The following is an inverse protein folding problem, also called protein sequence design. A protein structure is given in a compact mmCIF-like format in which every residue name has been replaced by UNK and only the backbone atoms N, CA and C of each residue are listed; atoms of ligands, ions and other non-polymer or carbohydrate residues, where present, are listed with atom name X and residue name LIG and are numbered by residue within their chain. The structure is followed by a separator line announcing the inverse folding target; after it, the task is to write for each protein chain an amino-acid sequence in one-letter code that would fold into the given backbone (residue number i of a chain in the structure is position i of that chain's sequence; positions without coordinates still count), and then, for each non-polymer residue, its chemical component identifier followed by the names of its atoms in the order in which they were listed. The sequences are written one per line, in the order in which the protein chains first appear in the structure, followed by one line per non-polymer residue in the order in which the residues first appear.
data_IF_535439101558
#
_entry.id   IF_535439101558
#
_cell.length_a   1.000
_cell.length_b   1.000
_cell.length_c   1.000
_cell.angle_alpha   90.00
_cell.angle_beta   90.00
_cell.angle_gamma   90.00
#
_symmetry.space_group_name_H-M   'P 1'
#
loop_
_entity.id
_entity.type
_entity.pdbx_description
1 polymer ?
#
# COMPACT_ATOMS: atom_id res chain seq x y z
N UNK A 1 14.54 -13.43 -11.67
CA UNK A 1 12.87 -12.88 -12.53
C UNK A 1 11.97 -13.06 -11.30
N UNK A 2 11.60 -11.97 -10.80
CA UNK A 2 10.67 -12.08 -9.74
C UNK A 2 9.05 -12.51 -9.99
N UNK A 3 8.30 -13.46 -9.33
CA UNK A 3 7.21 -14.13 -9.67
C UNK A 3 6.22 -13.14 -8.68
N UNK A 4 6.82 -12.22 -8.19
CA UNK A 4 5.51 -11.80 -6.86
C UNK A 4 5.40 -10.69 -7.20
N UNK A 5 4.24 -9.65 -7.21
CA UNK A 5 3.56 -8.41 -7.43
C UNK A 5 3.16 -8.16 -6.52
N UNK A 6 2.94 -6.75 -6.03
CA UNK A 6 2.20 -5.85 -5.27
C UNK A 6 1.77 -4.96 -5.71
N UNK A 7 0.27 -5.25 -5.52
CA UNK A 7 -1.07 -4.23 -5.73
C UNK A 7 -1.54 -3.31 -4.55
N UNK A 8 -1.01 -1.92 -4.79
CA UNK A 8 -1.95 -1.08 -3.87
C UNK A 8 -2.96 -0.24 -4.69
N UNK A 9 -4.24 0.28 -3.29
CA UNK A 9 -4.90 0.42 -4.08
C UNK A 9 -5.92 1.31 -2.47
N UNK A 10 -5.94 2.68 -2.62
CA UNK A 10 -6.78 3.26 -1.61
C UNK A 10 -7.77 3.28 -2.47
N UNK A 11 -8.67 3.11 -0.99
CA UNK A 11 -9.77 3.46 -1.54
C UNK A 11 -10.50 4.68 -1.39
N UNK A 12 -12.24 4.99 -1.66
CA UNK A 12 -12.53 6.60 -1.85
C UNK A 12 -12.73 7.31 -0.65
N UNK A 13 -12.90 6.62 0.43
CA UNK A 13 -13.33 7.06 1.42
C UNK A 13 -11.34 7.82 2.18
N UNK A 14 -10.80 6.97 1.57
CA UNK A 14 -9.19 7.98 1.89
C UNK A 14 -8.69 7.31 3.81
N UNK A 15 -9.16 5.89 3.80
CA UNK A 15 -9.41 5.90 5.20
C UNK A 15 -7.99 4.49 5.51
N UNK A 16 -7.97 3.84 4.56
CA UNK A 16 -7.46 2.68 4.57
C UNK A 16 -6.53 2.32 3.05
N UNK A 17 -5.64 1.40 2.90
CA UNK A 17 -4.52 1.43 2.16
C UNK A 17 -5.08 -0.33 1.98
N UNK A 18 -5.43 -1.02 0.59
CA UNK A 18 -5.51 -2.17 0.44
C UNK A 18 -4.53 -2.63 -0.16
N UNK A 19 -3.47 -3.63 -0.17
CA UNK A 19 -2.19 -4.18 -0.19
C UNK A 19 -2.38 -5.62 -0.08
N UNK A 20 -2.43 -6.03 -2.03
CA UNK A 20 -2.79 -7.40 -2.02
C UNK A 20 -0.95 -7.58 -2.78
N UNK A 21 -0.63 -9.01 -2.46
CA UNK A 21 0.23 -10.10 -2.64
C UNK A 21 -0.02 -10.83 -3.97
N UNK A 22 0.63 -10.69 -5.35
CA UNK A 22 0.17 -11.46 -6.23
C UNK A 22 1.23 -12.34 -6.70
N UNK A 23 0.97 -13.76 -6.93
CA UNK A 23 1.87 -14.56 -7.62
C UNK A 23 1.10 -14.92 -8.79
N UNK A 24 2.34 -14.26 -10.18
CA UNK A 24 2.47 -14.87 -11.30
C UNK A 24 3.06 -15.83 -11.73
N UNK A 25 2.96 -17.33 -12.23
CA UNK A 25 3.26 -18.35 -12.40
C UNK A 25 2.92 -19.48 -13.47
N UNK A 26 3.39 -19.63 -14.93
CA UNK A 26 2.84 -20.47 -15.70
C UNK A 26 1.44 -19.89 -16.58
N UNK A 27 1.42 -18.51 -16.39
CA UNK A 27 0.52 -17.36 -16.97
C UNK A 27 -0.70 -17.85 -16.22
N UNK A 28 -0.22 -18.33 -14.60
CA UNK A 28 -1.56 -18.12 -13.54
C UNK A 28 -1.23 -17.37 -12.54
N UNK A 29 -2.48 -16.55 -12.28
CA UNK A 29 -2.45 -15.31 -11.67
C UNK A 29 -3.14 -15.63 -10.19
N UNK A 30 -2.38 -15.44 -9.28
CA UNK A 30 -3.37 -16.08 -8.00
C UNK A 30 -2.99 -15.43 -6.64
N UNK A 31 -3.80 -14.82 -6.03
CA UNK A 31 -3.41 -14.14 -4.51
C UNK A 31 -2.98 -14.43 -3.18
N UNK A 32 -1.93 -14.61 -3.47
CA UNK A 32 -1.60 -14.91 -2.45
C UNK A 32 -1.31 -14.12 -0.59
N UNK A 33 -1.92 -13.21 -0.47
CA UNK A 33 -1.93 -12.26 0.42
C UNK A 33 -3.31 -10.76 0.09
N UNK A 34 -3.95 -10.87 1.02
CA UNK A 34 -4.66 -9.06 0.86
C UNK A 34 -4.56 -9.12 2.38
N UNK A 35 -4.03 -7.32 2.38
CA UNK A 35 -4.31 -6.81 3.72
C UNK A 35 -4.75 -5.54 3.29
N UNK A 36 -5.54 -5.32 4.21
CA UNK A 36 -6.14 -3.68 4.34
C UNK A 36 -5.48 -2.62 5.84
N UNK A 37 -4.93 -1.62 5.25
CA UNK A 37 -4.30 -1.15 6.89
C UNK A 37 -4.26 -0.44 6.74
N UNK A 38 -5.27 0.41 8.18
CA UNK A 38 -5.93 1.54 8.38
C UNK A 38 -4.95 2.55 8.83
N UNK A 39 -5.71 3.82 8.58
CA UNK A 39 -4.77 5.18 8.48
C UNK A 39 -4.78 5.37 9.91
N UNK A 40 -3.94 6.03 10.00
CA UNK A 40 -4.09 6.84 11.61
C UNK A 40 -4.83 7.93 11.63
N UNK A 41 -5.37 8.18 12.26
CA UNK A 41 -6.62 9.28 12.43
C UNK A 41 -5.58 10.95 12.04
N UNK A 42 -4.36 10.77 12.17
CA UNK A 42 -3.49 12.03 12.17
C UNK A 42 -3.70 11.96 10.33
N UNK A 43 -3.50 10.43 9.89
CA UNK A 43 -3.29 10.56 8.29
C UNK A 43 -4.30 10.60 7.47
N UNK A 44 -5.27 10.09 8.11
CA UNK A 44 -6.49 10.42 7.40
C UNK A 44 -6.96 11.44 7.29
N UNK A 45 -7.01 12.29 8.86
CA UNK A 45 -7.67 14.05 8.34
C UNK A 45 -6.49 14.74 7.36
N UNK A 46 -5.33 14.35 7.55
CA UNK A 46 -4.08 15.26 6.38
C UNK A 46 -4.99 14.73 5.00
N UNK A 47 -5.25 13.42 4.51
CA UNK A 47 -5.28 12.97 3.19
C UNK A 47 -6.98 13.77 2.80
N UNK A 48 -7.46 13.95 3.83
CA UNK A 48 -9.08 14.67 3.65
C UNK A 48 -8.89 15.80 3.17
N UNK A 49 -7.71 16.68 4.54
CA UNK A 49 -7.84 17.68 3.90
C UNK A 49 -7.21 18.05 2.83
N UNK A 50 -6.19 17.16 1.87
CA UNK A 50 -5.96 17.33 0.62
C UNK A 50 -6.70 17.04 -0.42
N UNK A 51 -7.49 16.64 -0.24
CA UNK A 51 -8.33 15.69 -1.20
C UNK A 51 -9.37 17.31 -1.36
N UNK A 52 -9.75 17.78 -0.23
CA UNK A 52 -10.20 19.37 -0.07
C UNK A 52 -9.85 21.03 -0.85
N UNK A 53 -8.32 20.35 -0.97
CA UNK A 53 -7.56 21.26 -0.85
C UNK A 53 -7.16 21.43 -2.57
N UNK A 54 -7.02 22.33 -3.11
CA UNK A 54 -6.38 22.41 -4.62
C UNK A 54 -4.51 21.82 -4.78
N UNK A 55 -3.65 22.27 -3.68
CA UNK A 55 -2.74 21.51 -3.24
C UNK A 55 -2.43 20.73 -2.04
N UNK A 56 -1.79 19.70 -2.26
CA UNK A 56 -1.01 18.76 -1.51
C UNK A 56 -0.21 19.10 -1.22
N UNK A 57 0.06 19.22 0.36
CA UNK A 57 1.40 19.61 1.48
C UNK A 57 2.63 18.63 0.55
N UNK A 58 3.98 19.02 0.85
CA UNK A 58 4.78 18.63 0.94
C UNK A 58 4.99 17.25 1.97
N UNK A 59 4.54 17.79 3.41
CA UNK A 59 4.58 16.60 4.10
C UNK A 59 4.02 15.99 4.23
N UNK A 60 2.33 15.93 4.10
CA UNK A 60 1.53 14.90 3.44
C UNK A 60 1.66 13.80 2.73
N UNK A 61 2.33 14.31 1.45
CA UNK A 61 3.12 13.22 1.01
C UNK A 61 4.07 12.55 0.97
N UNK A 62 4.85 13.13 1.76
CA UNK A 62 5.43 12.31 2.59
C UNK A 62 5.16 11.41 3.37
N UNK A 63 4.33 12.03 4.23
CA UNK A 63 3.83 11.04 5.18
C UNK A 63 2.73 9.53 4.65
N UNK A 64 2.45 10.10 3.55
CA UNK A 64 1.59 8.99 2.81
C UNK A 64 2.48 8.46 2.16
N UNK A 65 3.61 8.59 1.67
CA UNK A 65 4.72 7.31 0.78
C UNK A 65 5.39 7.00 2.07
N UNK A 66 5.58 7.45 3.08
CA UNK A 66 6.13 6.49 4.67
C UNK A 66 5.04 5.41 5.19
N UNK A 67 4.17 5.92 4.48
CA UNK A 67 2.44 4.69 5.37
C UNK A 67 2.95 3.73 3.74
N UNK A 68 2.67 4.15 2.71
CA UNK A 68 2.88 2.96 1.99
C UNK A 68 3.94 2.14 2.01
N UNK A 69 5.05 2.64 2.08
CA UNK A 69 6.17 1.94 2.00
C UNK A 69 6.50 0.78 3.34
N UNK A 70 5.52 1.76 4.54
CA UNK A 70 5.73 0.62 5.79
C UNK A 70 4.69 -0.63 5.65
N UNK A 71 3.32 -0.22 4.85
CA UNK A 71 2.33 -1.40 4.81
C UNK A 71 3.18 -2.27 3.48
N UNK A 72 4.02 -2.05 2.79
CA UNK A 72 4.91 -2.80 1.61
C UNK A 72 5.65 -3.49 2.38
N UNK A 73 6.70 -3.07 3.16
CA UNK A 73 7.52 -3.80 3.99
C UNK A 73 6.74 -5.10 4.72
N UNK A 74 5.86 -4.76 5.83
CA UNK A 74 5.32 -5.37 6.55
C UNK A 74 4.14 -6.38 5.54
N UNK A 75 4.27 -6.27 4.59
CA UNK A 75 3.37 -7.27 3.50
C UNK A 75 4.45 -8.38 3.38
N UNK A 76 5.94 -7.63 3.04
CA UNK A 76 6.73 -8.77 2.41
C UNK A 76 6.98 -9.57 3.47
N UNK A 77 7.30 -8.77 4.71
CA UNK A 77 7.38 -9.64 6.19
C UNK A 77 6.69 -10.88 6.70
N UNK A 78 5.63 -10.46 6.28
CA UNK A 78 4.26 -11.56 6.68
C UNK A 78 4.78 -12.45 6.21
N UNK A 79 4.69 -12.31 4.99
CA UNK A 79 4.49 -13.78 3.59
C UNK A 79 6.17 -14.24 3.59
N UNK A 80 6.75 -13.51 4.48
CA UNK A 80 8.30 -14.47 4.57
C UNK A 80 9.32 -14.30 3.31
N UNK A 81 9.21 -12.80 2.63
CA UNK A 81 9.78 -12.92 1.36
C UNK A 81 11.03 -11.69 1.58
N UNK A 82 11.40 -12.12 0.50
CA UNK A 82 12.56 -10.78 0.11
C UNK A 82 12.47 -9.94 -0.54
N UNK A 83 12.94 -8.63 -0.17
CA UNK A 83 12.74 -7.62 -1.89
C UNK A 83 13.08 -8.23 -3.30
N UNK A 84 14.15 -8.67 -2.78
CA UNK A 84 14.64 -9.99 -4.11
C UNK A 84 13.29 -10.61 -5.10
N UNK A 85 12.34 -11.06 -4.07
CA UNK A 85 11.46 -11.98 -4.86
C UNK A 85 10.28 -10.67 -5.47
N UNK A 86 10.21 -9.60 -5.31
CA UNK A 86 9.13 -8.69 -5.42
C UNK A 86 9.52 -8.40 -7.37
#
# INVERSE_FOLDING_TARGET
MSEYYIGIMCGTSLDSLDVSLVRFKNRNLSVRSFQTYLFSASLKRKTIESKNSKKVSGSTQNDISKFISECVVKTIRRNKLQHSDI
#
